data_IF_291178067742
#
_entry.id   IF_291178067742
#
_cell.length_a   1.000
_cell.length_b   1.000
_cell.length_c   1.000
_cell.angle_alpha   90.00
_cell.angle_beta   90.00
_cell.angle_gamma   90.00
#
_symmetry.space_group_name_H-M   'P 1'
#
loop_
_entity.id
_entity.type
_entity.pdbx_description
1 polymer ?
#
# COMPACT_ATOMS: atom_id res chain seq x y z
N UNK A 1 44.34 30.63 1.20
CA UNK A 1 43.64 29.44 0.52
C UNK A 1 43.27 27.84 1.61
N UNK A 2 43.82 27.69 2.38
CA UNK A 2 43.25 26.56 3.02
C UNK A 2 41.52 26.60 3.38
N UNK A 3 41.41 27.72 3.92
CA UNK A 3 39.67 28.25 4.02
C UNK A 3 38.74 27.79 3.21
N UNK A 4 39.12 27.89 1.74
CA UNK A 4 38.83 28.10 1.22
C UNK A 4 38.72 26.32 0.59
N UNK A 5 39.14 25.59 0.33
CA UNK A 5 39.09 24.81 0.52
C UNK A 5 37.95 23.50 1.69
N UNK A 6 38.46 24.17 2.94
CA UNK A 6 37.48 23.59 4.22
C UNK A 6 36.10 24.27 3.76
N UNK A 7 35.43 25.05 3.28
CA UNK A 7 34.86 25.21 2.84
C UNK A 7 33.79 24.73 1.47
N UNK A 8 34.70 24.21 0.96
CA UNK A 8 34.42 23.32 -0.43
C UNK A 8 34.26 21.86 0.44
N UNK A 9 34.53 21.16 1.27
CA UNK A 9 34.50 20.17 1.78
C UNK A 9 33.36 19.82 2.42
N UNK A 10 33.20 21.03 3.15
CA UNK A 10 31.46 21.08 4.42
C UNK A 10 30.37 20.89 2.96
N UNK A 11 30.65 21.45 2.25
CA UNK A 11 29.29 21.90 1.01
C UNK A 11 29.21 20.50 -0.18
N UNK A 12 30.46 19.75 0.05
CA UNK A 12 30.32 18.63 -0.65
C UNK A 12 29.75 17.40 0.38
N UNK A 13 29.44 17.64 1.80
CA UNK A 13 28.68 16.62 2.32
C UNK A 13 26.64 17.06 3.13
N UNK A 14 27.11 18.06 2.43
CA UNK A 14 25.99 18.87 2.53
C UNK A 14 24.89 18.31 1.07
N UNK A 15 24.98 17.65 0.43
CA UNK A 15 24.52 16.98 -1.20
C UNK A 15 23.78 15.42 -0.93
N UNK A 16 24.50 14.63 0.60
CA UNK A 16 24.67 13.33 0.52
C UNK A 16 23.63 13.20 1.27
N UNK A 17 22.43 13.77 1.73
CA UNK A 17 21.17 13.14 2.66
C UNK A 17 20.41 13.55 1.97
N UNK A 18 19.56 12.76 1.03
CA UNK A 18 18.42 12.95 0.67
C UNK A 18 17.94 11.24 1.33
N UNK A 19 17.57 11.27 2.64
CA UNK A 19 16.69 10.70 3.46
C UNK A 19 15.27 10.31 2.40
N UNK A 20 15.42 9.36 1.43
CA UNK A 20 13.74 8.39 1.03
C UNK A 20 12.63 8.11 2.10
N UNK A 21 11.73 9.36 1.93
CA UNK A 21 10.83 9.41 2.53
C UNK A 21 10.37 8.02 2.49
N UNK A 22 9.98 7.17 3.96
CA UNK A 22 9.13 5.93 3.59
C UNK A 22 8.78 5.86 5.18
N UNK A 23 7.72 7.13 5.75
CA UNK A 23 6.39 7.20 6.64
C UNK A 23 5.40 7.27 6.20
N UNK A 24 4.97 6.33 5.89
CA UNK A 24 3.67 5.33 5.48
C UNK A 24 3.70 3.73 5.10
N UNK A 25 4.03 3.23 6.52
CA UNK A 25 3.94 1.52 6.05
C UNK A 25 2.43 1.21 6.68
N UNK A 26 1.47 2.03 7.24
CA UNK A 26 1.00 1.68 8.06
C UNK A 26 -0.52 1.48 7.27
N UNK A 27 -0.55 1.78 6.54
CA UNK A 27 -2.34 1.92 5.74
C UNK A 27 -3.01 0.89 4.79
N UNK A 28 -2.13 -0.07 4.11
CA UNK A 28 -2.46 -1.24 3.32
C UNK A 28 -1.46 -2.48 3.37
N UNK A 29 -2.47 -3.46 3.79
CA UNK A 29 -1.94 -4.71 3.83
C UNK A 29 -1.61 -5.10 2.50
N UNK A 30 -0.47 -6.30 2.39
CA UNK A 30 0.15 -7.07 1.65
C UNK A 30 -0.31 -8.09 1.43
N UNK A 31 -1.43 -8.42 2.24
CA UNK A 31 -2.45 -9.66 2.55
C UNK A 31 -2.61 -10.39 0.76
N UNK A 32 -3.57 -9.15 0.07
CA UNK A 32 -4.30 -9.31 -1.33
C UNK A 32 -3.64 -9.05 -2.36
N UNK A 33 -1.63 -8.70 -2.38
CA UNK A 33 -1.18 -8.78 -3.67
C UNK A 33 -1.06 -10.32 -4.54
N UNK A 34 -1.85 -11.12 -3.52
CA UNK A 34 -1.72 -12.90 -4.31
C UNK A 34 -3.01 -12.99 -4.85
N UNK A 35 -4.34 -12.09 -4.95
CA UNK A 35 -5.61 -12.55 -5.65
C UNK A 35 -5.38 -12.55 -7.11
N UNK A 36 -5.78 -13.46 -7.84
CA UNK A 36 -6.34 -13.01 -9.50
C UNK A 36 -8.01 -12.67 -9.42
N UNK A 37 -7.09 -11.23 -10.29
CA UNK A 37 -8.05 -9.80 -10.50
C UNK A 37 -9.17 -10.35 -11.35
N UNK A 38 -8.85 -11.26 -12.10
CA UNK A 38 -9.19 -11.66 -13.09
C UNK A 38 -10.03 -12.69 -13.39
N UNK A 39 -9.72 -13.74 -12.28
CA UNK A 39 -10.25 -15.29 -12.32
C UNK A 39 -11.74 -14.20 -11.32
N UNK A 40 -11.70 -13.53 -10.43
CA UNK A 40 -12.59 -12.77 -9.20
C UNK A 40 -13.58 -12.03 -9.78
N UNK A 41 -13.06 -11.51 -11.06
CA UNK A 41 -14.12 -10.52 -11.41
C UNK A 41 -14.41 -11.46 -13.06
N UNK A 42 -14.07 -12.14 -13.75
CA UNK A 42 -14.69 -12.67 -14.75
C UNK A 42 -15.04 -14.18 -14.16
N UNK A 43 -15.42 -14.90 -13.18
CA UNK A 43 -15.81 -15.77 -12.45
C UNK A 43 -17.16 -15.22 -11.54
N UNK A 44 -18.45 -15.63 -12.55
CA UNK A 44 -19.72 -14.88 -12.06
C UNK A 44 -19.91 -15.30 -10.29
N UNK A 45 -19.81 -16.26 -10.19
CA UNK A 45 -20.20 -17.46 -8.76
C UNK A 45 -18.92 -16.41 -8.05
N UNK A 46 -17.53 -16.30 -8.38
CA UNK A 46 -16.94 -15.56 -6.86
C UNK A 46 -17.31 -14.33 -6.78
N UNK A 47 -17.57 -13.47 -8.01
CA UNK A 47 -17.89 -12.04 -8.07
C UNK A 47 -19.03 -12.20 -7.25
N UNK A 48 -20.14 -12.93 -7.39
CA UNK A 48 -21.52 -12.65 -6.54
C UNK A 48 -20.74 -12.78 -5.50
N UNK A 49 -20.34 -13.68 -5.08
CA UNK A 49 -19.52 -14.38 -3.42
C UNK A 49 -19.27 -13.12 -2.75
N UNK A 50 -18.38 -12.45 -3.44
CA UNK A 50 -17.45 -10.76 -2.74
C UNK A 50 -18.59 -9.63 -2.74
N UNK A 51 -19.53 -9.34 -4.05
CA UNK A 51 -20.82 -8.48 -3.81
C UNK A 51 -22.09 -8.53 -2.54
N UNK A 52 -22.32 -10.03 -2.43
CA UNK A 52 -23.39 -10.18 -1.57
C UNK A 52 -22.35 -9.86 -0.10
N UNK A 53 -20.85 -10.47 -0.05
CA UNK A 53 -20.32 -10.35 1.56
C UNK A 53 -20.45 -8.53 1.58
N UNK A 54 -19.91 -7.60 0.71
CA UNK A 54 -19.95 -6.31 0.77
C UNK A 54 -21.52 -5.64 1.19
N UNK A 55 -22.74 -6.28 0.94
CA UNK A 55 -23.71 -6.24 1.17
C UNK A 55 -24.34 -6.34 1.98
N UNK A 56 -23.50 -7.08 3.15
CA UNK A 56 -24.12 -7.75 4.40
C UNK A 56 -24.28 -8.83 4.47
N UNK A 57 -24.40 -9.44 3.53
CA UNK A 57 -24.83 -10.90 3.78
C UNK A 57 -23.69 -12.32 3.99
N UNK A 58 -23.65 -13.77 3.54
CA UNK A 58 -22.69 -14.14 3.83
C UNK A 58 -21.37 -14.17 2.92
N UNK A 59 -20.43 -14.14 3.73
CA UNK A 59 -18.66 -13.90 3.23
C UNK A 59 -18.04 -14.94 3.53
N UNK A 60 -17.42 -15.36 1.90
CA UNK A 60 -16.01 -15.95 2.05
C UNK A 60 -15.23 -15.73 3.16
N UNK A 61 -14.33 -16.01 3.97
CA UNK A 61 -12.68 -15.67 4.71
C UNK A 61 -12.18 -14.12 4.11
N UNK A 62 -11.96 -14.88 2.50
CA UNK A 62 -11.75 -13.48 1.79
C UNK A 62 -12.39 -12.27 1.69
N UNK A 63 -13.46 -12.56 1.51
CA UNK A 63 -14.52 -11.55 1.34
C UNK A 63 -14.65 -10.40 2.95
N UNK A 64 -14.81 -11.09 3.59
CA UNK A 64 -15.01 -10.80 5.46
C UNK A 64 -13.79 -10.00 5.65
N UNK A 65 -12.60 -10.14 5.25
CA UNK A 65 -11.58 -9.30 5.73
C UNK A 65 -11.27 -7.87 4.44
N UNK A 66 -12.02 -7.76 3.34
CA UNK A 66 -11.77 -7.45 2.16
C UNK A 66 -13.40 -6.23 2.59
N UNK A 67 -14.35 -6.53 3.18
CA UNK A 67 -15.09 -5.95 3.68
C UNK A 67 -14.15 -5.09 4.92
N UNK A 68 -13.54 -5.99 6.12
CA UNK A 68 -12.57 -4.93 7.18
C UNK A 68 -12.27 -3.88 6.49
N UNK A 69 -11.19 -4.29 5.64
CA UNK A 69 -10.18 -3.36 4.50
C UNK A 69 -10.68 -1.99 4.11
N UNK A 70 -12.13 -2.64 3.29
CA UNK A 70 -12.81 -1.23 2.84
C UNK A 70 -13.31 -0.41 3.07
N UNK A 71 -13.07 0.24 4.80
CA UNK A 71 -13.15 1.46 5.44
C UNK A 71 -12.00 1.86 5.63
N UNK A 72 -11.03 1.50 5.60
CA UNK A 72 -9.60 2.13 5.64
C UNK A 72 -9.15 2.63 4.09
N UNK A 73 -9.89 2.34 2.88
CA UNK A 73 -9.85 2.27 1.92
C UNK A 73 -10.73 4.05 1.76
N UNK A 74 -11.36 4.35 2.30
CA UNK A 74 -12.54 5.52 2.02
C UNK A 74 -12.49 6.36 2.62
N UNK A 75 -11.28 6.82 3.76
CA UNK A 75 -10.65 7.50 4.68
C UNK A 75 -9.68 8.27 4.69
#
# INVERSE_FOLDING_TARGET
MLKFKLTLLVMASAFFSVDGGKLYKDRYTTKFDKIDLDEALNNQRLFESYLKCLMGDKCSPDGYELRGTYPILTS
#
